data_IF_937416350143
#
_entry.id   IF_937416350143
#
_cell.length_a   1.000
_cell.length_b   1.000
_cell.length_c   1.000
_cell.angle_alpha   90.00
_cell.angle_beta   90.00
_cell.angle_gamma   90.00
#
_symmetry.space_group_name_H-M   'P 1'
#
loop_
_entity.id
_entity.type
_entity.pdbx_description
1 polymer ?
#
# COMPACT_ATOMS: atom_id res chain seq x y z
N UNK A 1 -13.19 -27.69 15.36
CA UNK A 1 -13.83 -26.75 14.41
C UNK A 1 -12.95 -25.27 14.67
N UNK A 2 -11.55 -24.80 13.96
CA UNK A 2 -10.76 -23.98 14.75
C UNK A 2 -11.72 -22.77 14.38
N UNK A 3 -11.72 -21.38 15.04
CA UNK A 3 -12.44 -19.50 14.35
C UNK A 3 -11.69 -20.00 13.27
N UNK A 4 -12.75 -19.87 12.52
CA UNK A 4 -12.75 -19.43 11.11
C UNK A 4 -12.29 -17.47 11.68
N UNK A 5 -11.05 -17.22 11.93
CA UNK A 5 -10.10 -15.54 11.87
C UNK A 5 -10.44 -15.54 10.58
N UNK A 6 -11.61 -14.04 11.36
CA UNK A 6 -11.76 -12.96 9.94
C UNK A 6 -10.40 -12.68 8.99
N UNK A 7 -9.99 -12.74 7.72
CA UNK A 7 -9.20 -12.04 6.91
C UNK A 7 -8.98 -10.39 7.68
N UNK A 8 -7.20 -10.45 7.33
CA UNK A 8 -6.93 -9.52 8.37
C UNK A 8 -6.68 -8.90 7.19
N UNK A 9 -6.88 -7.11 7.44
CA UNK A 9 -5.83 -6.71 5.89
C UNK A 9 -4.60 -5.94 6.42
N UNK A 10 -3.75 -5.30 6.33
CA UNK A 10 -2.52 -4.22 6.63
C UNK A 10 -2.72 -3.75 4.94
N UNK A 11 -2.34 -2.35 5.38
CA UNK A 11 -2.06 -1.19 4.10
C UNK A 11 -0.48 -1.19 4.30
N UNK A 12 0.44 -1.54 4.06
CA UNK A 12 1.80 -0.73 3.47
C UNK A 12 1.85 -0.05 2.41
N UNK A 13 2.37 1.47 3.73
CA UNK A 13 2.68 3.05 2.74
C UNK A 13 4.17 2.96 2.57
N UNK A 14 4.70 2.84 2.02
CA UNK A 14 6.20 3.66 1.29
C UNK A 14 6.16 5.32 1.14
N UNK A 15 6.90 6.00 2.11
CA UNK A 15 7.10 7.50 2.05
C UNK A 15 8.79 6.83 1.72
N UNK A 16 8.71 7.60 0.48
CA UNK A 16 9.85 7.59 -0.10
C UNK A 16 10.53 9.35 0.20
N UNK A 17 11.80 9.55 -0.17
CA UNK A 17 12.12 11.14 0.11
C UNK A 17 12.74 11.70 -0.63
N UNK A 18 12.12 13.29 -0.62
CA UNK A 18 11.97 14.59 -1.00
C UNK A 18 10.78 15.25 -0.61
N UNK A 19 9.88 14.84 0.41
CA UNK A 19 9.08 15.70 0.45
C UNK A 19 9.31 16.83 2.00
N UNK A 20 9.09 18.02 1.65
CA UNK A 20 9.10 18.92 2.84
C UNK A 20 8.52 18.80 3.71
N UNK A 21 9.14 18.87 5.40
CA UNK A 21 8.55 17.88 6.37
C UNK A 21 7.17 18.44 6.64
N UNK A 22 6.42 20.30 6.07
CA UNK A 22 5.83 21.60 5.94
C UNK A 22 4.72 20.52 5.60
N UNK A 23 4.50 19.76 4.20
CA UNK A 23 4.01 19.06 3.34
C UNK A 23 3.61 17.61 3.46
N UNK A 24 4.54 17.09 4.27
CA UNK A 24 4.61 16.19 4.60
C UNK A 24 3.82 15.21 5.55
N UNK A 25 3.63 16.23 6.63
CA UNK A 25 2.78 16.44 7.76
C UNK A 25 1.04 16.06 7.47
N UNK A 26 0.58 17.11 6.69
CA UNK A 26 -0.81 17.23 6.68
C UNK A 26 -0.97 15.77 5.04
N UNK A 27 -0.27 15.18 4.51
CA UNK A 27 -0.14 14.21 3.24
C UNK A 27 -0.62 13.06 3.93
N UNK A 28 0.63 12.98 5.20
CA UNK A 28 0.58 11.46 5.88
C UNK A 28 -0.65 11.34 6.53
N UNK A 29 -1.07 12.63 7.65
CA UNK A 29 -1.67 12.44 8.30
C UNK A 29 -3.29 11.64 7.79
N UNK A 30 -3.40 12.20 6.47
CA UNK A 30 -4.76 12.28 5.22
C UNK A 30 -4.50 10.72 5.24
N UNK A 31 -3.66 10.63 4.62
CA UNK A 31 -3.20 8.93 3.91
C UNK A 31 -3.66 7.90 4.93
N UNK A 32 -3.15 8.05 6.51
CA UNK A 32 -3.26 7.08 7.49
C UNK A 32 -4.49 7.08 7.84
N UNK A 33 -5.28 8.03 7.82
CA UNK A 33 -6.73 7.95 8.17
C UNK A 33 -8.04 7.27 6.96
N UNK A 34 -7.01 7.56 5.87
CA UNK A 34 -7.69 6.63 4.81
C UNK A 34 -7.39 5.38 5.15
N UNK A 35 -6.03 4.92 5.62
CA UNK A 35 -5.98 3.58 5.37
C UNK A 35 -6.35 2.97 6.81
N UNK A 36 -6.35 3.54 8.24
CA UNK A 36 -7.04 2.91 8.98
C UNK A 36 -8.36 2.43 9.36
N UNK A 37 -9.16 3.51 8.34
CA UNK A 37 -10.38 2.77 7.92
C UNK A 37 -10.85 1.61 7.36
N UNK A 38 -9.69 1.46 6.63
CA UNK A 38 -9.74 0.32 5.47
C UNK A 38 -9.15 -1.17 6.43
N UNK A 39 -8.21 -1.22 6.50
CA UNK A 39 -6.71 -1.91 7.14
C UNK A 39 -6.70 -2.05 8.88
N UNK A 40 -6.65 -3.45 9.38
CA UNK A 40 -6.64 -4.00 10.91
C UNK A 40 -5.65 -3.09 11.04
N UNK A 41 -4.34 -3.45 10.30
CA UNK A 41 -2.53 -2.62 10.66
C UNK A 41 -2.45 -1.97 9.52
N UNK A 42 -1.23 -0.94 9.82
CA UNK A 42 -0.98 0.33 8.92
C UNK A 42 0.65 0.17 9.23
N UNK A 43 1.17 -0.35 8.04
CA UNK A 43 3.04 -0.23 8.32
C UNK A 43 3.46 0.78 7.40
N UNK A 44 3.89 1.93 7.59
CA UNK A 44 5.21 3.12 6.88
C UNK A 44 6.11 3.26 7.13
N UNK A 45 6.46 2.46 5.93
CA UNK A 45 7.51 2.65 5.38
C UNK A 45 8.43 3.51 5.18
N UNK A 46 9.70 3.97 6.15
CA UNK A 46 9.81 5.12 6.02
C UNK A 46 11.28 5.43 5.24
N UNK A 47 11.86 5.74 4.27
CA UNK A 47 13.18 5.72 3.42
C UNK A 47 14.19 6.59 3.58
N UNK A 48 13.46 7.79 4.45
CA UNK A 48 14.24 9.19 4.61
C UNK A 48 14.07 10.14 5.85
N UNK A 49 14.31 8.39 6.90
CA UNK A 49 14.25 8.76 8.08
C UNK A 49 13.97 9.91 8.88
N UNK A 50 12.43 9.84 8.77
CA UNK A 50 11.75 11.08 9.15
C UNK A 50 11.09 10.83 10.86
N UNK A 51 11.75 9.73 11.03
CA UNK A 51 11.43 9.37 12.64
C UNK A 51 12.00 9.41 13.77
N UNK A 52 12.17 11.18 13.57
CA UNK A 52 13.10 11.92 14.75
C UNK A 52 11.44 12.37 15.71
N UNK A 53 11.48 12.65 16.76
CA UNK A 53 10.60 13.39 17.82
C UNK A 53 9.86 14.36 17.09
N UNK A 54 8.68 14.46 17.45
CA UNK A 54 8.28 15.50 16.97
C UNK A 54 7.73 15.78 15.69
N UNK A 55 7.93 14.72 15.08
CA UNK A 55 7.90 14.53 13.01
C UNK A 55 6.30 14.04 13.08
N UNK A 56 5.66 14.27 12.02
CA UNK A 56 4.38 13.40 11.38
C UNK A 56 4.71 12.21 11.34
N UNK A 57 6.00 11.50 10.96
CA UNK A 57 5.91 9.78 10.99
C UNK A 57 5.96 9.43 12.41
N UNK A 58 6.98 10.21 13.06
CA UNK A 58 6.98 9.62 14.73
C UNK A 58 5.56 10.06 15.14
N UNK A 59 4.64 10.98 15.18
CA UNK A 59 2.95 11.35 15.82
C UNK A 59 2.34 9.96 15.39
N UNK A 60 2.84 9.70 13.50
CA UNK A 60 2.01 8.64 13.82
C UNK A 60 2.09 7.28 14.21
N UNK A 61 3.14 6.95 14.73
CA UNK A 61 3.53 5.38 15.87
C UNK A 61 2.88 5.64 17.12
N UNK A 62 1.56 6.97 17.30
CA UNK A 62 1.06 7.16 18.36
C UNK A 62 -0.30 6.50 18.18
N UNK A 63 -0.73 6.18 16.45
CA UNK A 63 -1.93 5.79 16.72
C UNK A 63 -1.63 3.86 16.61
N UNK A 64 -2.76 3.03 17.42
CA UNK A 64 -2.07 1.94 17.65
C UNK A 64 -2.27 0.90 16.42
N UNK A 65 -2.97 0.88 15.84
CA UNK A 65 -2.93 0.35 14.33
C UNK A 65 -1.59 0.90 13.24
N UNK A 66 -0.75 1.87 13.56
CA UNK A 66 0.37 1.88 13.04
C UNK A 66 1.42 2.06 13.38
N UNK A 67 2.34 1.14 12.36
CA UNK A 67 4.18 0.50 12.87
C UNK A 67 4.54 1.82 11.97
N UNK A 68 5.88 2.58 11.96
CA UNK A 68 6.91 2.98 11.82
C UNK A 68 7.90 2.36 11.48
N UNK A 69 8.16 2.06 10.34
CA UNK A 69 9.56 1.11 10.25
C UNK A 69 10.67 2.46 9.23
N UNK A 70 11.62 2.43 10.05
CA UNK A 70 12.71 3.48 9.22
C UNK A 70 13.50 2.62 7.89
N UNK A 71 13.58 2.20 6.90
CA UNK A 71 13.89 2.29 6.13
C UNK A 71 14.98 2.48 4.84
N UNK A 72 15.14 1.98 3.62
CA UNK A 72 16.65 2.66 2.80
C UNK A 72 15.72 2.34 1.42
N UNK A 73 15.84 3.76 0.82
CA UNK A 73 15.20 3.39 -0.77
C UNK A 73 16.32 3.04 -1.54
N UNK A 74 16.39 2.08 -1.97
CA UNK A 74 17.15 1.22 -3.00
C UNK A 74 17.12 1.49 -4.57
N UNK A 75 16.06 2.84 -4.74
CA UNK A 75 15.96 3.10 -6.39
C UNK A 75 14.79 1.90 -6.91
N UNK A 76 14.22 1.48 -6.27
CA UNK A 76 13.19 0.25 -6.38
C UNK A 76 12.42 0.08 -5.59
N UNK A 77 11.17 0.32 -6.32
CA UNK A 77 9.87 0.69 -5.63
C UNK A 77 9.48 -0.96 -5.03
N UNK A 78 9.63 -2.04 -6.09
CA UNK A 78 9.24 -3.47 -5.71
C UNK A 78 10.39 -4.03 -4.38
N UNK A 79 11.23 -3.51 -4.07
CA UNK A 79 12.04 -3.66 -3.31
C UNK A 79 11.78 -3.07 -1.49
N UNK A 80 11.36 -2.09 -2.09
CA UNK A 80 11.01 -1.16 -1.12
C UNK A 80 9.04 -1.68 -0.05
N UNK A 81 8.56 -2.07 -1.13
CA UNK A 81 7.29 -3.05 -0.77
C UNK A 81 7.36 -4.33 -0.03
N UNK A 82 8.17 -5.03 -0.52
CA UNK A 82 8.52 -6.07 -0.12
C UNK A 82 9.83 -5.78 1.05
N UNK A 83 10.37 -5.29 1.77
CA UNK A 83 10.81 -4.72 2.59
C UNK A 83 9.86 -4.22 3.96
N UNK A 84 8.62 -3.54 3.41
CA UNK A 84 7.46 -2.89 3.91
C UNK A 84 7.05 -4.35 4.48
N UNK A 85 6.57 -4.67 3.65
CA UNK A 85 6.12 -6.83 3.86
C UNK A 85 6.40 -6.90 4.94
N UNK A 86 7.94 -7.29 5.07
CA UNK A 86 8.31 -8.12 6.15
C UNK A 86 8.06 -7.50 7.34
N UNK A 87 6.96 -6.75 7.44
CA UNK A 87 6.70 -6.54 9.01
C UNK A 87 5.63 -6.01 9.43
N UNK A 88 5.00 -6.96 8.11
CA UNK A 88 3.12 -6.68 8.02
C UNK A 88 3.13 -8.36 9.17
N UNK A 89 1.97 -8.27 9.85
CA UNK A 89 1.34 -9.42 10.59
C UNK A 89 -0.10 -9.79 10.38
N UNK A 90 -0.86 -8.62 9.25
CA UNK A 90 -2.17 -9.92 8.39
C UNK A 90 -2.30 -10.73 7.45
N UNK A 91 -3.25 -11.55 6.77
CA UNK A 91 -3.27 -12.00 5.92
C UNK A 91 -2.92 -11.59 4.59
N UNK A 92 -3.39 -10.16 4.58
CA UNK A 92 -3.11 -9.30 3.09
C UNK A 92 -2.80 -8.09 3.49
N UNK A 93 -1.47 -7.84 2.54
CA UNK A 93 -1.32 -6.31 2.65
C UNK A 93 -1.72 -5.41 1.42
N UNK A 94 -1.84 -4.61 1.68
CA UNK A 94 -2.74 -3.59 0.34
C UNK A 94 -1.30 -2.23 0.19
N UNK A 95 -0.46 -2.31 -0.76
CA UNK A 95 0.59 -1.64 -1.09
C UNK A 95 0.36 -0.09 -1.51
N UNK A 96 0.33 0.58 -0.68
CA UNK A 96 0.15 2.03 -1.16
C UNK A 96 1.71 3.06 -1.47
N UNK A 97 0.93 3.81 -2.14
CA UNK A 97 2.33 5.38 -1.84
C UNK A 97 1.83 6.30 -1.53
N UNK A 98 2.27 7.30 -0.81
CA UNK A 98 2.21 8.32 -0.47
C UNK A 98 1.35 9.09 -1.12
N UNK A 99 0.11 10.08 -0.72
CA UNK A 99 -0.58 10.84 -1.10
C UNK A 99 -1.63 9.80 -2.08
N UNK A 100 -2.03 8.50 -2.15
CA UNK A 100 -3.02 7.46 -2.88
C UNK A 100 -3.81 7.60 -1.89
N UNK A 101 -5.05 7.70 -2.72
CA UNK A 101 -6.18 7.86 -2.02
C UNK A 101 -6.94 6.34 -2.12
N UNK A 102 -6.91 5.72 -1.17
CA UNK A 102 -8.10 4.31 -1.14
C UNK A 102 -9.11 4.91 -0.73
N UNK A 103 -9.82 3.54 -1.33
CA UNK A 103 -11.55 3.52 -1.38
C UNK A 103 -11.90 2.46 -1.63
N UNK A 104 -12.16 1.90 -0.38
CA UNK A 104 -12.61 0.15 -0.44
C UNK A 104 -14.17 0.17 0.38
N UNK A 105 -14.42 -1.14 -0.04
CA UNK A 105 -15.73 -2.09 0.84
C UNK A 105 -15.37 -2.66 2.11
N UNK A 106 -14.23 -2.58 3.06
CA UNK A 106 -13.96 -3.48 4.15
C UNK A 106 -14.73 -4.71 4.46
N UNK A 107 -15.87 -4.98 4.77
CA UNK A 107 -16.38 -6.09 4.83
C UNK A 107 -16.52 -7.05 4.05
N UNK A 108 -17.05 -6.33 2.90
CA UNK A 108 -16.92 -6.93 0.76
C UNK A 108 -15.75 -7.31 0.70
N UNK A 109 -14.56 -6.71 1.05
CA UNK A 109 -13.33 -7.17 0.38
C UNK A 109 -12.66 -8.22 1.21
N UNK A 110 -13.05 -8.13 2.72
CA UNK A 110 -12.45 -9.66 3.40
C UNK A 110 -12.96 -10.51 3.06
N UNK A 111 -14.61 -10.45 2.92
CA UNK A 111 -15.06 -11.82 2.13
C UNK A 111 -14.81 -12.43 0.59
N UNK A 112 -14.19 -11.60 -0.04
CA UNK A 112 -13.30 -12.04 -1.24
C UNK A 112 -12.12 -12.25 -0.84
N UNK A 113 -11.57 -12.00 0.07
CA UNK A 113 -9.99 -12.20 0.18
C UNK A 113 -10.08 -13.53 1.03
N UNK A 114 -11.20 -14.13 1.90
CA UNK A 114 -11.44 -14.99 2.61
C UNK A 114 -11.37 -16.11 1.26
N UNK A 115 -12.01 -15.87 0.18
CA UNK A 115 -12.19 -16.76 -0.85
C UNK A 115 -10.93 -17.15 -1.74
N UNK A 116 -10.60 -16.16 -1.82
CA UNK A 116 -8.86 -16.12 -2.34
C UNK A 116 -7.95 -16.96 -2.30
N UNK A 117 -8.15 -17.89 -1.18
CA UNK A 117 -6.72 -18.69 -0.60
C UNK A 117 -6.06 -18.91 -1.26
N UNK A 118 -6.08 -18.99 -2.68
CA UNK A 118 -5.18 -19.46 -3.54
C UNK A 118 -3.83 -18.90 -4.40
N UNK A 119 -4.34 -17.46 -4.12
CA UNK A 119 -3.76 -16.80 -4.54
C UNK A 119 -2.83 -15.51 -4.77
N UNK A 120 -1.51 -16.07 -4.84
CA UNK A 120 -0.32 -14.94 -4.26
C UNK A 120 -0.73 -13.62 -4.53
N UNK A 121 -1.70 -12.86 -5.37
CA UNK A 121 -1.83 -11.04 -5.29
C UNK A 121 -3.11 -11.20 -6.50
N UNK A 122 -3.60 -10.18 -6.04
CA UNK A 122 -4.91 -9.71 -7.12
C UNK A 122 -4.34 -7.86 -7.27
N UNK A 123 -4.96 -8.23 -8.50
CA UNK A 123 -4.97 -6.63 -9.21
C UNK A 123 -5.67 -5.62 -8.61
N UNK A 124 -5.73 -4.19 -8.49
CA UNK A 124 -6.51 -3.23 -7.97
C UNK A 124 -6.18 -2.21 -9.34
N UNK A 125 -7.49 -1.57 -9.50
CA UNK A 125 -8.04 -0.53 -10.32
C UNK A 125 -7.58 0.63 -9.36
N UNK A 126 -6.39 1.18 -10.78
CA UNK A 126 -5.44 2.42 -9.95
C UNK A 126 -6.14 3.68 -10.97
N UNK A 127 -6.92 4.54 -10.43
CA UNK A 127 -7.00 5.56 -11.30
C UNK A 127 -5.97 7.12 -10.87
N UNK A 128 -4.95 6.74 -12.04
CA UNK A 128 -3.66 7.92 -12.00
C UNK A 128 -4.64 9.10 -12.66
N UNK A 129 -4.28 10.36 -12.45
CA UNK A 129 -4.85 11.40 -13.24
C UNK A 129 -3.64 11.93 -14.37
N UNK A 130 -2.82 11.24 -14.21
CA UNK A 130 -1.07 11.65 -15.57
C UNK A 130 -1.16 10.47 -16.30
N UNK A 131 -1.78 9.12 -16.13
CA UNK A 131 -1.27 8.36 -16.81
C UNK A 131 -2.70 7.51 -17.26
N UNK A 132 -3.91 7.88 -16.67
CA UNK A 132 -4.91 7.31 -16.77
C UNK A 132 -5.22 6.26 -15.80
N UNK A 133 -6.44 5.53 -16.03
CA UNK A 133 -7.25 4.68 -15.42
C UNK A 133 -5.91 3.47 -15.68
N UNK A 134 -5.43 2.69 -14.64
CA UNK A 134 -4.40 1.58 -15.15
C UNK A 134 -5.23 0.49 -13.80
N UNK A 135 -4.33 -1.02 -13.70
CA UNK A 135 -4.72 -1.92 -13.18
C UNK A 135 -2.92 -2.05 -12.33
N UNK A 136 -2.98 -2.64 -11.25
CA UNK A 136 -1.41 -2.89 -10.63
C UNK A 136 -1.33 -3.91 -9.27
N UNK A 137 -0.73 -4.81 -9.70
CA UNK A 137 -0.53 -5.93 -8.55
C UNK A 137 -0.41 -4.96 -6.82
N UNK A 138 -1.28 -4.71 -6.35
CA UNK A 138 -1.12 -4.03 -5.12
C UNK A 138 -2.16 -4.73 -4.30
N UNK A 139 -2.97 -5.85 -3.89
CA UNK A 139 -2.65 -6.78 -3.22
C UNK A 139 -1.90 -8.21 -3.11
N UNK A 140 -0.95 -7.98 -1.76
CA UNK A 140 -0.30 -8.98 -1.88
C UNK A 140 -0.80 -9.63 -0.73
N UNK A 141 -0.51 -11.28 -1.09
CA UNK A 141 -0.72 -12.08 0.24
C UNK A 141 0.96 -12.22 1.33
N UNK A 142 0.25 -12.39 2.41
CA UNK A 142 1.46 -12.30 3.38
C UNK A 142 2.33 -14.17 3.33
N UNK A 143 3.57 -14.14 3.68
CA UNK A 143 3.73 -15.64 3.62
C UNK A 143 4.21 -16.00 1.78
N UNK A 144 3.58 -15.44 0.94
CA UNK A 144 3.81 -15.51 -0.83
C UNK A 144 5.23 -15.16 -0.99
N UNK A 145 5.74 -14.84 -0.37
CA UNK A 145 7.37 -13.96 -0.79
C UNK A 145 8.25 -14.89 -1.36
N UNK A 146 8.57 -14.53 -2.67
CA UNK A 146 9.39 -14.95 -3.69
C UNK A 146 8.77 -15.44 -4.68
N UNK A 147 7.45 -15.15 -5.20
CA UNK A 147 6.31 -15.44 -6.59
C UNK A 147 6.93 -14.50 -7.38
N UNK A 148 7.23 -14.87 -8.42
CA UNK A 148 7.18 -13.92 -9.65
C UNK A 148 5.34 -13.98 -10.32
N UNK A 149 4.96 -12.64 -9.84
CA UNK A 149 4.20 -12.39 -10.38
C UNK A 149 3.91 -12.56 -11.68
N UNK A 150 3.92 -13.58 -12.77
CA UNK A 150 3.92 -13.76 -14.36
C UNK A 150 2.67 -14.31 -14.34
N UNK A 151 1.49 -13.67 -14.76
CA UNK A 151 0.43 -13.89 -15.82
C UNK A 151 -0.63 -12.94 -15.24
N UNK A 152 -1.86 -13.70 -15.84
CA UNK A 152 -2.89 -12.55 -15.76
C UNK A 152 -3.33 -12.88 -13.99
N UNK A 153 -3.51 -11.65 -13.22
CA UNK A 153 -3.69 -11.26 -11.46
C UNK A 153 -5.69 -11.10 -11.89
N UNK A 154 -5.75 -12.17 -10.90
CA UNK A 154 -6.89 -12.35 -10.12
C UNK A 154 -7.80 -10.87 -9.53
N UNK A 155 -8.66 -10.27 -10.63
CA UNK A 155 -8.64 -8.99 -10.23
C UNK A 155 -10.09 -8.68 -8.84
N UNK A 156 -9.55 -7.56 -8.30
CA UNK A 156 -10.67 -7.26 -7.26
C UNK A 156 -11.28 -5.85 -8.36
N UNK A 157 -12.66 -6.33 -7.96
CA UNK A 157 -13.93 -5.45 -8.40
C UNK A 157 -13.78 -3.90 -7.73
N UNK A 158 -13.72 -2.95 -8.39
CA UNK A 158 -13.48 -1.64 -8.15
C UNK A 158 -14.68 -0.96 -7.69
N UNK A 159 -15.25 -1.53 -7.28
CA UNK A 159 -16.55 -1.40 -6.28
C UNK A 159 -15.86 -1.91 -4.87
N UNK A 160 -15.06 -2.85 -4.69
CA UNK A 160 -14.56 -3.19 -3.46
C UNK A 160 -13.39 -2.78 -3.38
N UNK A 161 -12.42 -2.21 -4.34
CA UNK A 161 -11.29 -1.59 -4.02
C UNK A 161 -11.03 -0.88 -4.93
N UNK A 162 -10.52 0.59 -5.03
CA UNK A 162 -9.61 1.68 -5.80
C UNK A 162 -8.40 2.25 -5.08
N UNK A 163 -7.92 2.78 -6.20
CA UNK A 163 -7.16 3.66 -5.87
C UNK A 163 -7.10 4.77 -6.36
N UNK A 164 -6.80 5.86 -6.08
CA UNK A 164 -6.83 7.13 -6.58
C UNK A 164 -5.57 7.78 -6.61
N UNK A 165 -4.59 8.22 -7.51
CA UNK A 165 -3.28 8.62 -7.21
C UNK A 165 -3.40 10.25 -7.81
N UNK A 166 -3.40 11.21 -7.13
CA UNK A 166 -3.32 12.66 -7.72
C UNK A 166 -2.29 13.05 -8.25
N UNK A 167 -1.76 14.07 -9.16
CA UNK A 167 -1.01 14.42 -10.04
C UNK A 167 0.17 14.84 -8.66
N UNK A 168 0.17 15.31 -7.07
CA UNK A 168 1.30 15.86 -6.04
C UNK A 168 1.79 14.69 -6.14
N UNK A 169 1.60 13.26 -6.38
CA UNK A 169 2.49 12.43 -6.22
C UNK A 169 3.22 11.41 -7.53
N UNK A 170 3.09 12.44 -8.55
CA UNK A 170 3.44 12.18 -9.77
C UNK A 170 4.95 13.14 -10.34
N UNK A 171 4.95 13.95 -9.23
CA UNK A 171 6.38 15.08 -9.40
C UNK A 171 7.04 14.51 -9.26
N UNK A 172 7.44 13.48 -7.97
CA UNK A 172 9.08 13.23 -7.88
C UNK A 172 9.45 11.71 -8.41
N UNK A 173 8.16 11.28 -9.14
CA UNK A 173 8.42 9.89 -9.62
C UNK A 173 8.86 10.27 -11.20
N UNK A 174 10.70 9.81 -11.17
CA UNK A 174 11.53 9.68 -12.97
C UNK A 174 10.16 8.79 -13.85
N UNK A 175 9.82 9.21 -14.73
CA UNK A 175 9.10 8.50 -16.07
C UNK A 175 9.66 7.21 -15.85
N UNK A 176 9.11 6.19 -15.05
CA UNK A 176 9.27 4.56 -15.41
C UNK A 176 8.24 4.44 -16.72
N UNK A 177 8.80 4.08 -17.77
CA UNK A 177 8.98 3.03 -18.96
C UNK A 177 8.18 1.96 -18.47
N UNK A 178 6.60 1.82 -18.21
CA UNK A 178 5.99 1.15 -17.87
C UNK A 178 6.78 -0.06 -18.57
N UNK A 179 7.33 -1.21 -17.64
CA UNK A 179 7.60 -2.75 -17.92
C UNK A 179 6.80 -3.32 -18.73
N UNK A 180 5.26 -3.16 -18.10
CA UNK A 180 4.02 -3.19 -18.86
C UNK A 180 3.57 -2.53 -20.02
N UNK A 181 4.06 -2.01 -20.57
CA UNK A 181 3.95 -1.24 -21.91
C UNK A 181 4.27 -1.90 -22.78
N UNK A 182 3.41 -2.90 -23.14
CA UNK A 182 3.43 -4.00 -24.06
C UNK A 182 2.21 -4.24 -25.21
N UNK A 183 2.35 -3.18 -25.94
CA UNK A 183 1.46 -3.75 -27.04
C UNK A 183 2.34 -4.54 -28.13
#
# INVERSE_FOLDING_TARGET
MAPTSRTTIAACLVLQGASDTATLAPALEHDLRGLVDVADEVVVYDTADHLAPGSAAFDATLHPAVTVVSGFWAEDREKAQQAAMAHVGADWALCVLAGERVTASPEALRQLLSDAVDVPAMSVRVDDVVRGTHRSARLLRTGSSGVTLEGELTEVPSALLRVCQPVATTAGVPRQRGVFDRV
#
